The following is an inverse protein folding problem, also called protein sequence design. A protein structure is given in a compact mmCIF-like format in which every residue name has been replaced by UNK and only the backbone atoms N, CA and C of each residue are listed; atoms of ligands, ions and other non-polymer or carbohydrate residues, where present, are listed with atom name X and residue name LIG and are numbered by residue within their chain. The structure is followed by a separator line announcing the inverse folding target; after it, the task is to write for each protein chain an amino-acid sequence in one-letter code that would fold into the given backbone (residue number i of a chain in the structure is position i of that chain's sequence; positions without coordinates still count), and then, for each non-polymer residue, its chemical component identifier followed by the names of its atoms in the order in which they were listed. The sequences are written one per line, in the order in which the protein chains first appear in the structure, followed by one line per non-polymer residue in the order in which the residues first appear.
data_IF_043157273471
#
_entry.id   IF_043157273471
#
_cell.length_a   1.000
_cell.length_b   1.000
_cell.length_c   1.000
_cell.angle_alpha   90.00
_cell.angle_beta   90.00
_cell.angle_gamma   90.00
#
_symmetry.space_group_name_H-M   'P 1'
#
loop_
_entity.id
_entity.type
_entity.pdbx_description
1 polymer ?
#
# COMPACT_ATOMS: atom_id res chain seq x y z
N UNK A 1 17.99 -12.65 8.65
CA UNK A 1 17.30 -11.52 8.00
C UNK A 1 16.25 -11.88 8.31
N UNK A 2 15.61 -11.05 9.54
CA UNK A 2 14.05 -11.22 9.66
C UNK A 2 13.34 -10.32 8.47
N UNK A 3 12.39 -11.50 7.99
CA UNK A 3 11.49 -11.37 6.84
C UNK A 3 9.99 -11.28 7.78
N UNK A 4 10.95 -9.96 8.08
CA UNK A 4 8.96 -9.51 8.84
C UNK A 4 8.17 -8.83 7.60
N UNK A 5 7.94 -9.86 7.10
CA UNK A 5 6.42 -10.14 6.06
C UNK A 5 5.51 -9.35 7.24
N UNK A 6 5.01 -7.82 6.70
CA UNK A 6 3.91 -6.90 7.29
C UNK A 6 3.36 -7.15 6.29
N UNK A 7 2.45 -8.18 6.98
CA UNK A 7 0.74 -8.75 6.15
C UNK A 7 0.33 -7.31 5.61
N UNK A 8 -0.45 -7.46 4.30
CA UNK A 8 -0.86 -6.42 3.58
C UNK A 8 -2.15 -5.91 4.35
N UNK A 9 -2.03 -4.52 4.89
CA UNK A 9 -3.16 -4.27 5.12
C UNK A 9 -4.69 -4.39 4.74
N UNK A 10 -5.62 -4.98 4.91
CA UNK A 10 -6.90 -5.32 4.50
C UNK A 10 -7.15 -4.03 3.46
N UNK A 11 -7.12 -2.63 3.98
CA UNK A 11 -7.40 -1.28 3.48
C UNK A 11 -6.69 -1.11 2.40
N UNK A 12 -5.68 -1.36 1.91
CA UNK A 12 -4.32 -1.11 1.27
C UNK A 12 -4.90 -2.61 -0.13
N UNK A 13 -5.16 -3.67 0.21
CA UNK A 13 -5.76 -4.72 -0.61
C UNK A 13 -7.01 -4.26 -1.19
N UNK A 14 -7.72 -3.57 -0.78
CA UNK A 14 -8.92 -3.32 -1.21
C UNK A 14 -8.50 -2.02 -1.71
N UNK A 15 -8.07 -1.06 -1.44
CA UNK A 15 -7.57 0.02 -2.36
C UNK A 15 -6.68 -0.02 -4.02
N UNK A 16 -5.95 -1.37 -3.59
CA UNK A 16 -5.14 -2.03 -5.10
C UNK A 16 -6.37 -2.62 -6.02
N UNK A 17 -7.44 -3.34 -5.21
CA UNK A 17 -8.57 -4.09 -6.27
C UNK A 17 -9.24 -3.26 -6.51
N UNK A 18 -9.48 -1.48 -6.08
CA UNK A 18 -9.93 -1.15 -6.66
C UNK A 18 -8.95 0.17 -7.88
N UNK A 19 -8.23 -0.04 -8.36
CA UNK A 19 -7.12 0.59 -9.01
C UNK A 19 -6.11 -0.60 -9.61
N UNK A 20 -6.20 -1.22 -10.83
CA UNK A 20 -5.68 -2.53 -11.25
C UNK A 20 -4.40 -1.85 -11.77
N UNK A 21 -4.12 -0.33 -12.12
CA UNK A 21 -2.83 0.14 -12.05
C UNK A 21 -1.85 -0.04 -11.29
N UNK A 22 -2.49 0.67 -10.18
CA UNK A 22 -1.87 0.77 -8.89
C UNK A 22 -1.59 -0.86 -8.06
N UNK A 23 -2.08 -1.39 -8.58
CA UNK A 23 -2.07 -3.16 -8.17
C UNK A 23 -0.76 -3.51 -8.99
N UNK A 24 -0.23 -3.44 -10.00
CA UNK A 24 0.64 -3.68 -10.95
C UNK A 24 1.91 -2.98 -10.56
N UNK A 25 1.49 -1.59 -10.38
CA UNK A 25 2.81 -1.00 -9.56
C UNK A 25 3.49 -1.51 -8.66
N UNK A 26 2.32 -1.38 -7.81
CA UNK A 26 2.72 -2.08 -5.92
C UNK A 26 3.59 -3.22 -6.60
N UNK A 27 2.87 -4.32 -6.97
CA UNK A 27 3.76 -5.61 -7.55
C UNK A 27 4.71 -5.46 -8.26
N UNK A 28 5.08 -4.91 -8.86
CA UNK A 28 6.14 -4.16 -9.33
C UNK A 28 7.58 -3.40 -8.84
N UNK A 29 7.27 -3.00 -7.20
CA UNK A 29 7.93 -2.53 -6.28
C UNK A 29 8.87 -3.01 -5.71
N UNK A 30 9.93 -2.84 -5.41
CA UNK A 30 11.15 -3.49 -4.79
C UNK A 30 10.27 -3.74 -3.09
N UNK A 31 10.56 -4.43 -2.77
CA UNK A 31 10.31 -5.11 -1.07
C UNK A 31 10.15 -4.14 -0.06
N UNK A 32 10.91 -3.33 -0.40
CA UNK A 32 11.49 -2.03 0.51
C UNK A 32 10.40 -0.52 0.18
N UNK A 33 10.42 -0.11 -0.65
CA UNK A 33 8.77 0.45 -0.82
C UNK A 33 7.82 -0.07 -0.59
N UNK A 34 7.49 -1.44 -0.80
CA UNK A 34 6.03 -1.97 -0.28
C UNK A 34 6.02 -1.46 0.89
N UNK A 35 7.04 -2.37 1.68
CA UNK A 35 7.21 -1.99 3.07
C UNK A 35 7.19 -0.60 3.57
N UNK A 36 7.15 0.36 3.02
CA UNK A 36 7.18 1.76 3.89
C UNK A 36 5.53 2.23 3.53
N UNK A 37 5.23 1.81 2.63
CA UNK A 37 3.49 1.92 2.66
C UNK A 37 2.64 0.91 3.52
N UNK A 38 3.28 -0.31 3.55
CA UNK A 38 2.73 -1.01 4.43
C UNK A 38 3.17 -0.37 6.21
N UNK A 39 3.60 0.10 6.51
CA UNK A 39 4.11 0.72 7.80
C UNK A 39 3.90 2.01 7.75
N UNK A 40 3.37 2.81 7.05
CA UNK A 40 2.55 4.12 6.88
C UNK A 40 1.14 4.06 7.04
N UNK A 41 0.58 2.92 6.23
CA UNK A 41 -0.44 2.74 6.94
C UNK A 41 -0.83 2.05 8.16
N UNK A 42 0.00 0.95 8.59
CA UNK A 42 -0.24 0.31 9.53
C UNK A 42 -0.08 1.55 11.04
N UNK A 43 0.44 2.36 10.64
CA UNK A 43 0.97 3.23 11.71
C UNK A 43 -0.56 4.03 12.22
N UNK A 44 -1.30 4.10 11.32
CA UNK A 44 -2.69 4.60 11.48
C UNK A 44 -3.37 4.03 12.69
N UNK A 45 -4.09 4.37 13.51
CA UNK A 45 -4.59 3.83 14.64
C UNK A 45 -5.97 3.70 14.03
N UNK A 46 -6.56 4.69 13.99
CA UNK A 46 -7.94 4.44 13.28
C UNK A 46 -8.23 3.41 11.40
N UNK A 47 -8.83 2.43 11.70
CA UNK A 47 -9.55 1.90 10.34
C UNK A 47 -9.90 2.92 9.33
N UNK A 48 -10.80 4.25 9.49
CA UNK A 48 -11.00 4.78 8.30
C UNK A 48 -9.40 6.21 8.02
N UNK A 49 -8.83 6.39 8.71
CA UNK A 49 -7.61 6.70 8.43
C UNK A 49 -6.74 5.72 7.56
N UNK A 50 -6.32 4.31 8.14
CA UNK A 50 -6.03 3.46 7.34
C UNK A 50 -6.67 3.58 5.81
N UNK A 51 -7.94 3.65 5.63
CA UNK A 51 -8.31 3.61 4.51
C UNK A 51 -8.01 4.75 3.22
N UNK A 52 -7.94 5.92 4.07
CA UNK A 52 -7.77 7.02 3.58
C UNK A 52 -6.10 6.90 2.82
N UNK A 53 -5.21 6.95 4.04
CA UNK A 53 -4.03 6.20 3.45
C UNK A 53 -3.65 5.50 2.52
N UNK A 54 -4.17 4.30 2.61
CA UNK A 54 -4.35 2.96 1.27
C UNK A 54 -4.63 3.52 -0.13
N UNK A 55 -6.07 4.63 0.00
CA UNK A 55 -6.40 4.94 -0.93
C UNK A 55 -5.18 6.11 -1.65
N UNK A 56 -4.51 6.86 -0.55
CA UNK A 56 -3.85 7.75 -1.32
C UNK A 56 -2.45 6.85 -1.51
N UNK A 57 -1.97 6.21 -1.42
CA UNK A 57 -0.96 5.44 -1.86
C UNK A 57 -1.17 4.90 -2.80
N UNK A 58 -2.13 3.70 -3.03
CA UNK A 58 -2.83 3.84 -4.50
C UNK A 58 -2.45 4.77 -5.54
N UNK A 59 -3.32 6.17 -5.57
CA UNK A 59 -2.94 7.03 -6.18
C UNK A 59 -1.56 7.63 -6.11
N UNK A 60 -0.69 7.47 -5.37
CA UNK A 60 0.46 7.98 -5.63
C UNK A 60 1.50 7.37 -6.21
N UNK A 61 1.01 5.95 -6.45
CA UNK A 61 2.09 4.70 -7.04
C UNK A 61 1.25 4.93 -8.94
N UNK A 62 0.56 5.19 -8.66
CA UNK A 62 -0.07 5.62 -10.22
C UNK A 62 0.74 7.13 -10.48
N UNK A 63 0.32 7.83 -9.76
CA UNK A 63 0.78 9.51 -10.64
C UNK A 63 2.80 9.19 -10.55
N UNK A 64 3.30 8.48 -9.50
CA UNK A 64 4.85 8.56 -9.95
C UNK A 64 5.22 7.42 -10.50
N UNK A 65 4.41 6.61 -11.30
CA UNK A 65 4.57 5.62 -12.01
C UNK A 65 4.12 5.16 -13.88
N UNK A 66 2.98 5.81 -13.64
CA UNK A 66 1.60 5.98 -14.87
C UNK A 66 2.39 6.94 -16.16
#
# INVERSE_FOLDING_TARGET
MSDEQESIPVELSEALSENEAAERIFAALPPSHRNEYLRWISEAKRAETRRRRATRAAEMMVDKHG
#
